data_IF_870156215706
#
_entry.id   IF_870156215706
#
_cell.length_a   1.000
_cell.length_b   1.000
_cell.length_c   1.000
_cell.angle_alpha   90.00
_cell.angle_beta   90.00
_cell.angle_gamma   90.00
#
_symmetry.space_group_name_H-M   'P 1'
#
loop_
_entity.id
_entity.type
_entity.pdbx_description
1 polymer ?
#
# COMPACT_ATOMS: atom_id res chain seq x y z
N UNK A 1 2.54 47.07 16.47
CA UNK A 1 3.19 46.21 17.97
C UNK A 1 1.73 45.29 17.42
N UNK A 2 2.16 43.62 17.15
CA UNK A 2 1.43 43.17 16.31
C UNK A 2 0.47 41.68 16.93
N UNK A 3 -0.52 41.83 16.31
CA UNK A 3 -1.14 39.92 16.36
C UNK A 3 -0.82 38.90 16.13
N UNK A 4 0.57 39.64 15.16
CA UNK A 4 1.58 38.07 14.66
C UNK A 4 2.42 37.50 15.54
N UNK A 5 2.41 38.65 16.82
CA UNK A 5 4.24 38.00 17.80
C UNK A 5 3.16 36.81 18.94
N UNK A 6 2.07 36.62 18.86
CA UNK A 6 1.15 35.61 19.29
C UNK A 6 0.87 33.95 18.66
N UNK A 7 0.90 34.02 17.69
CA UNK A 7 1.13 33.14 16.44
C UNK A 7 2.39 32.28 16.67
N UNK A 8 3.48 32.96 16.76
CA UNK A 8 4.60 32.59 17.03
C UNK A 8 5.23 31.67 18.25
N UNK A 9 4.63 32.59 18.97
CA UNK A 9 4.86 31.94 20.57
C UNK A 9 4.37 30.93 21.35
N UNK A 10 3.15 30.24 19.97
CA UNK A 10 2.25 29.06 20.42
C UNK A 10 2.89 27.99 19.91
N UNK A 11 4.30 27.82 19.27
CA UNK A 11 5.41 27.18 18.60
C UNK A 11 6.78 26.65 19.63
N UNK A 12 6.72 27.28 20.62
CA UNK A 12 7.63 27.52 21.63
C UNK A 12 7.21 26.48 22.78
N UNK A 13 6.86 26.02 23.14
CA UNK A 13 6.29 25.20 24.38
C UNK A 13 6.56 24.02 24.64
N UNK A 14 6.73 22.47 24.64
CA UNK A 14 7.05 21.53 24.71
C UNK A 14 6.46 20.72 23.08
N UNK A 15 7.36 20.07 22.58
CA UNK A 15 8.12 19.09 22.85
C UNK A 15 9.17 18.93 22.12
N UNK A 16 10.17 18.75 22.05
CA UNK A 16 11.61 18.07 21.58
C UNK A 16 11.03 16.34 21.34
N UNK A 17 10.32 16.27 20.45
CA UNK A 17 9.54 14.68 20.15
C UNK A 17 10.44 14.42 19.19
N UNK A 18 11.56 13.50 19.44
CA UNK A 18 11.73 12.63 18.51
C UNK A 18 10.44 12.35 18.25
N UNK A 19 10.74 11.88 17.07
CA UNK A 19 9.59 11.22 15.88
C UNK A 19 9.80 9.64 16.91
N UNK A 20 8.20 9.39 17.15
CA UNK A 20 8.42 7.94 17.95
C UNK A 20 8.74 6.96 16.69
N UNK A 21 9.64 6.66 16.73
CA UNK A 21 9.86 5.79 15.39
C UNK A 21 8.84 4.38 15.63
N UNK A 22 7.84 4.60 14.77
CA UNK A 22 7.17 3.03 15.15
C UNK A 22 7.73 1.46 14.89
N UNK A 23 7.89 0.83 16.19
CA UNK A 23 8.20 -0.39 15.76
C UNK A 23 7.03 -1.31 15.18
N UNK A 24 7.44 -2.10 14.34
CA UNK A 24 6.26 -3.05 13.61
C UNK A 24 6.52 -4.47 14.35
N UNK A 25 5.16 -4.80 14.47
CA UNK A 25 5.32 -6.13 14.95
C UNK A 25 5.14 -7.30 13.26
N UNK A 26 6.91 -7.91 13.17
CA UNK A 26 7.16 -7.73 12.15
C UNK A 26 6.54 -9.88 11.87
N UNK A 27 6.67 -10.46 13.61
CA UNK A 27 5.65 -11.55 12.91
C UNK A 27 4.37 -11.55 12.01
N UNK A 28 3.22 -10.18 12.62
CA UNK A 28 2.74 -9.84 12.34
C UNK A 28 2.54 -9.53 10.78
N UNK A 29 3.42 -8.44 10.48
CA UNK A 29 3.18 -7.86 9.17
C UNK A 29 3.89 -9.31 7.86
N UNK A 30 4.67 -9.59 8.49
CA UNK A 30 5.15 -10.70 7.25
C UNK A 30 4.01 -11.65 6.59
N UNK A 31 3.55 -12.26 7.39
CA UNK A 31 1.77 -12.94 6.83
C UNK A 31 0.78 -11.91 5.88
N UNK A 32 0.70 -10.47 6.46
CA UNK A 32 0.28 -9.56 5.56
C UNK A 32 0.82 -8.77 4.58
N UNK A 33 1.87 -8.79 4.87
CA UNK A 33 2.90 -8.69 3.30
C UNK A 33 3.17 -9.94 1.98
N UNK A 34 2.84 -11.07 2.82
CA UNK A 34 3.02 -12.44 1.58
C UNK A 34 1.43 -12.00 1.44
N UNK A 35 0.45 -11.94 1.51
CA UNK A 35 -1.00 -11.81 1.42
C UNK A 35 -1.40 -10.49 0.30
N UNK A 36 -0.62 -9.50 0.12
CA UNK A 36 -0.31 -8.42 -0.61
C UNK A 36 0.39 -8.50 -1.62
N UNK A 37 1.33 -9.70 -1.42
CA UNK A 37 2.32 -9.98 -2.43
C UNK A 37 1.59 -11.38 -3.56
N UNK A 38 0.85 -12.12 -2.92
CA UNK A 38 -0.26 -12.93 -3.60
C UNK A 38 -0.97 -12.27 -4.35
N UNK A 39 -1.96 -11.90 -3.81
CA UNK A 39 -3.13 -10.91 -4.34
C UNK A 39 -2.64 -10.39 -5.30
N UNK A 40 -1.36 -9.25 -5.41
CA UNK A 40 -1.01 -8.49 -6.74
C UNK A 40 -0.55 -9.68 -7.56
N UNK A 41 0.04 -10.70 -7.54
CA UNK A 41 0.95 -11.47 -8.77
C UNK A 41 -0.24 -12.30 -9.20
N UNK A 42 -1.57 -12.65 -8.43
CA UNK A 42 -2.87 -13.49 -8.60
C UNK A 42 -3.59 -12.22 -9.69
N UNK A 43 -3.58 -11.23 -9.23
CA UNK A 43 -4.42 -9.98 -10.08
C UNK A 43 -3.32 -9.71 -11.50
N UNK A 44 -2.41 -9.47 -11.44
CA UNK A 44 -1.50 -9.39 -13.09
C UNK A 44 -1.26 -10.49 -13.57
N UNK A 45 -1.78 -11.96 -13.08
CA UNK A 45 -1.57 -13.09 -14.18
C UNK A 45 -3.48 -13.25 -14.49
N UNK A 46 -4.21 -12.79 -13.78
CA UNK A 46 -5.58 -12.74 -14.48
C UNK A 46 -5.94 -11.52 -15.74
N UNK A 47 -5.24 -10.89 -15.44
CA UNK A 47 -5.25 -9.18 -16.36
C UNK A 47 -4.59 -9.92 -17.40
N UNK A 48 -3.48 -10.98 -17.61
CA UNK A 48 -2.67 -11.16 -19.06
C UNK A 48 -3.97 -12.16 -19.46
N UNK A 49 -4.30 -12.74 -18.71
CA UNK A 49 -5.43 -14.11 -18.99
C UNK A 49 -6.93 -13.23 -20.13
N UNK A 50 -7.16 -12.31 -19.43
CA UNK A 50 -8.55 -11.58 -20.06
C UNK A 50 -8.42 -11.02 -21.26
N UNK A 51 -6.86 -10.32 -21.44
CA UNK A 51 -6.91 -9.23 -22.42
C UNK A 51 -5.50 -9.67 -23.01
N UNK A 52 -5.60 -8.68 -24.12
CA UNK A 52 -3.74 -8.94 -24.97
C UNK A 52 -3.01 -7.30 -24.21
N UNK A 53 -1.78 -7.91 -23.80
CA UNK A 53 -0.66 -6.60 -23.93
C UNK A 53 -0.38 -5.65 -24.95
N UNK A 54 -0.94 -6.02 -25.86
CA UNK A 54 -0.82 -4.95 -26.91
C UNK A 54 -1.45 -3.79 -26.18
N UNK A 55 -2.38 -3.18 -25.72
CA UNK A 55 -2.51 -2.41 -25.04
C UNK A 55 -1.75 -1.46 -24.02
N UNK A 56 -1.19 -0.23 -24.63
CA UNK A 56 -0.38 -0.36 -23.49
C UNK A 56 -0.32 0.11 -22.48
N UNK A 57 -1.73 0.92 -22.24
CA UNK A 57 -2.27 1.14 -21.17
C UNK A 57 -2.27 -0.07 -19.75
N UNK A 58 -3.31 -1.17 -20.68
CA UNK A 58 -3.47 -2.56 -19.80
C UNK A 58 -1.84 -2.69 -19.60
N UNK A 59 -0.64 -3.12 -20.30
CA UNK A 59 0.72 -3.59 -19.82
C UNK A 59 1.11 -2.81 -18.85
N UNK A 60 0.76 -1.54 -18.87
CA UNK A 60 1.41 -0.58 -17.96
C UNK A 60 0.54 -1.08 -16.74
N UNK A 61 -0.18 -1.17 -16.17
CA UNK A 61 -0.76 -1.30 -15.10
C UNK A 61 -0.43 -3.33 -14.62
N UNK A 62 -0.51 -4.10 -15.52
CA UNK A 62 0.00 -5.47 -15.27
C UNK A 62 1.26 -5.33 -14.76
N UNK A 63 2.50 -4.36 -15.32
CA UNK A 63 3.82 -4.47 -15.00
C UNK A 63 3.92 -3.60 -13.48
N UNK A 64 2.61 -2.67 -13.76
CA UNK A 64 2.78 -1.93 -12.11
C UNK A 64 2.15 -2.99 -10.72
N UNK A 65 1.15 -3.99 -11.12
CA UNK A 65 1.01 -4.52 -9.88
C UNK A 65 2.15 -5.75 -10.23
N UNK A 66 3.07 -6.17 -10.98
CA UNK A 66 3.75 -7.40 -10.75
C UNK A 66 5.12 -6.83 -10.47
N UNK A 67 5.32 -5.42 -10.68
CA UNK A 67 6.57 -4.94 -9.81
C UNK A 67 6.25 -4.65 -8.10
N UNK A 68 4.84 -4.50 -7.99
CA UNK A 68 4.39 -3.99 -6.20
C UNK A 68 4.42 -5.54 -5.74
N UNK A 69 4.15 -6.63 -6.47
CA UNK A 69 4.37 -8.01 -5.53
C UNK A 69 5.57 -8.42 -5.48
N UNK A 70 6.99 -7.73 -6.42
CA UNK A 70 8.27 -7.92 -5.93
C UNK A 70 8.60 -7.06 -4.76
N UNK A 71 8.36 -5.92 -4.91
CA UNK A 71 7.82 -5.35 -3.81
C UNK A 71 7.91 -5.22 -1.58
N UNK A 72 6.92 -5.81 -2.77
CA UNK A 72 6.11 -6.58 -1.47
C UNK A 72 7.03 -8.22 -0.81
N UNK A 73 7.70 -8.96 -1.82
CA UNK A 73 7.94 -9.74 -1.33
C UNK A 73 9.52 -9.35 -0.75
N UNK A 74 9.96 -8.42 -1.37
CA UNK A 74 11.53 -8.10 -0.79
C UNK A 74 11.20 -7.20 0.58
N UNK A 75 10.04 -6.41 0.80
CA UNK A 75 9.90 -5.92 2.09
C UNK A 75 9.96 -7.58 2.90
N UNK A 76 9.11 -8.02 1.96
CA UNK A 76 8.27 -9.17 3.10
C UNK A 76 9.55 -10.08 3.96
N UNK A 77 10.97 -10.18 3.24
CA UNK A 77 12.47 -11.22 3.42
C UNK A 77 13.16 -10.32 4.06
N UNK A 78 12.91 -9.19 4.00
CA UNK A 78 13.86 -8.28 4.89
C UNK A 78 13.41 -7.63 6.38
N UNK A 79 13.67 -6.46 6.13
CA UNK A 79 13.12 -5.70 7.49
C UNK A 79 12.17 -4.60 7.47
N UNK A 80 11.00 -4.70 6.85
CA UNK A 80 9.79 -3.42 6.73
C UNK A 80 10.20 -2.53 8.37
N UNK A 81 9.77 -0.83 7.53
CA UNK A 81 9.84 -0.03 8.43
C UNK A 81 8.19 0.42 8.03
N UNK A 82 7.91 0.87 9.07
CA UNK A 82 6.72 1.82 8.89
C UNK A 82 6.57 2.89 7.58
N UNK A 83 7.37 3.72 7.40
CA UNK A 83 7.48 4.24 5.73
C UNK A 83 7.63 3.45 4.67
N UNK A 84 8.47 2.39 4.58
CA UNK A 84 8.33 1.70 3.59
C UNK A 84 7.14 1.22 3.45
N UNK A 85 6.44 0.25 3.98
CA UNK A 85 4.94 -0.30 4.06
C UNK A 85 4.22 1.04 3.70
N UNK A 86 4.17 1.64 4.39
CA UNK A 86 2.97 2.78 3.47
C UNK A 86 3.20 3.42 2.39
N UNK A 87 4.27 3.50 1.87
CA UNK A 87 5.00 4.04 0.20
C UNK A 87 4.61 2.85 -0.31
N UNK A 88 4.91 1.92 -0.53
CA UNK A 88 3.99 0.44 -0.60
C UNK A 88 2.84 -0.18 -1.04
N UNK A 89 1.64 0.25 0.26
CA UNK A 89 0.48 0.86 -0.03
C UNK A 89 0.03 1.42 -0.91
N UNK A 90 0.39 2.65 -0.58
CA UNK A 90 -0.20 3.85 -1.18
C UNK A 90 0.30 4.53 -2.83
N UNK A 91 1.07 3.36 -3.21
CA UNK A 91 1.08 2.79 -4.67
C UNK A 91 0.04 2.14 -5.05
N UNK A 92 -0.71 0.90 -3.90
CA UNK A 92 -1.67 0.17 -5.23
C UNK A 92 -3.17 1.10 -5.05
N UNK A 93 -3.44 0.79 -6.55
CA UNK A 93 -4.48 1.67 -6.83
C UNK A 93 -5.31 0.20 -7.70
N UNK A 94 -7.20 0.63 -7.47
CA UNK A 94 -7.78 -0.10 -8.14
C UNK A 94 -7.57 -0.28 -9.35
N UNK A 95 -7.85 -1.09 -10.32
CA UNK A 95 -7.66 -1.40 -11.96
C UNK A 95 -9.30 -0.75 -12.00
N UNK A 96 -10.45 -0.48 -11.77
CA UNK A 96 -11.38 -0.19 -11.88
C UNK A 96 -12.05 0.92 -10.40
N UNK A 97 -12.16 2.10 -10.73
CA UNK A 97 -13.29 2.77 -9.75
C UNK A 97 -14.33 2.77 -9.75
N UNK A 98 -14.86 2.37 -10.29
CA UNK A 98 -16.26 1.99 -11.06
C UNK A 98 -17.03 0.74 -11.80
N UNK A 99 -17.67 0.21 -12.39
CA UNK A 99 -18.60 -0.73 -12.61
C UNK A 99 -17.99 -1.27 -13.64
N UNK A 100 -16.81 -2.47 -13.62
CA UNK A 100 -16.09 -3.14 -15.13
C UNK A 100 -16.54 -3.20 -16.36
N UNK A 101 -16.27 -3.41 -16.98
CA UNK A 101 -17.00 -4.02 -18.19
C UNK A 101 -17.03 -5.90 -17.82
N UNK A 102 -18.37 -6.15 -18.23
CA UNK A 102 -18.88 -7.78 -18.22
C UNK A 102 -17.63 -8.52 -18.29
N UNK A 103 -16.53 -8.59 -19.58
CA UNK A 103 -15.45 -9.45 -19.46
C UNK A 103 -14.92 -9.63 -17.96
N UNK A 104 -14.47 -8.36 -18.08
CA UNK A 104 -13.62 -7.85 -16.89
C UNK A 104 -13.67 -8.02 -15.57
N UNK A 105 -15.47 -8.18 -15.37
CA UNK A 105 -16.15 -8.92 -14.03
C UNK A 105 -14.95 -9.70 -12.83
N UNK A 106 -14.17 -11.02 -13.58
CA UNK A 106 -13.78 -11.60 -13.16
C UNK A 106 -12.51 -11.07 -12.36
N UNK A 107 -11.98 -10.15 -13.00
CA UNK A 107 -10.79 -9.24 -12.11
C UNK A 107 -11.34 -8.40 -10.84
N UNK A 108 -12.27 -8.21 -10.20
CA UNK A 108 -13.01 -7.55 -9.06
C UNK A 108 -12.34 -8.08 -8.04
N UNK A 109 -13.20 -9.28 -7.57
CA UNK A 109 -12.89 -9.68 -6.36
C UNK A 109 -11.16 -10.17 -6.26
N UNK A 110 -10.51 -10.00 -7.12
CA UNK A 110 -8.31 -9.72 -7.30
C UNK A 110 -8.65 -8.76 -6.60
N UNK A 111 -8.86 -7.70 -7.46
CA UNK A 111 -8.86 -6.50 -7.27
C UNK A 111 -9.31 -6.23 -4.96
N UNK A 112 -10.88 -6.60 -5.46
CA UNK A 112 -11.15 -6.45 -3.59
C UNK A 112 -10.10 -7.05 -2.78
N UNK A 113 -9.55 -8.09 -2.96
CA UNK A 113 -8.74 -8.84 -2.28
C UNK A 113 -7.50 -8.01 -2.03
N UNK A 114 -6.80 -7.50 -3.15
CA UNK A 114 -5.22 -6.63 -3.19
C UNK A 114 -5.63 -5.48 -2.26
N UNK A 115 -6.66 -4.55 -2.44
CA UNK A 115 -7.22 -3.33 -1.94
C UNK A 115 -7.60 -3.64 -0.26
N UNK A 116 -7.91 -4.49 0.30
CA UNK A 116 -7.96 -4.95 1.66
C UNK A 116 -6.34 -5.36 2.50
N UNK A 117 -5.48 -6.05 1.41
CA UNK A 117 -4.87 -6.60 1.81
C UNK A 117 -3.97 -5.35 2.23
N UNK A 118 -4.06 -4.25 0.88
CA UNK A 118 -3.08 -3.13 1.32
C UNK A 118 -3.44 -2.02 2.38
N UNK A 119 -4.91 -2.43 2.58
CA UNK A 119 -5.44 -1.07 3.62
C UNK A 119 -5.52 -1.71 5.30
N UNK A 120 -4.91 -3.38 5.15
CA UNK A 120 -4.97 -3.98 6.42
C UNK A 120 -3.59 -3.56 6.75
N UNK A 121 -2.36 -3.47 5.88
CA UNK A 121 -1.36 -2.96 5.86
C UNK A 121 -1.17 -1.56 6.45
N UNK A 122 -1.39 -1.03 5.98
CA UNK A 122 -1.78 0.55 6.47
C UNK A 122 -2.14 0.88 7.94
N UNK A 123 -3.21 0.21 8.44
CA UNK A 123 -3.60 -0.05 9.92
C UNK A 123 -2.53 -0.42 10.79
N UNK A 124 -2.10 1.02 11.67
CA UNK A 124 -1.69 0.43 12.82
C UNK A 124 -2.04 -0.84 13.68
N UNK A 125 -1.31 -1.76 13.87
CA UNK A 125 -1.72 -2.81 14.95
C UNK A 125 -1.73 -1.93 16.57
N UNK A 126 -2.41 -2.40 17.29
CA UNK A 126 -2.68 -2.23 18.45
C UNK A 126 -1.31 -2.51 19.21
N UNK A 127 -0.32 -3.46 18.62
CA UNK A 127 1.20 -3.21 19.49
C UNK A 127 1.85 -2.26 18.92
N UNK A 128 1.53 -1.81 18.06
CA UNK A 128 2.94 -0.91 17.06
C UNK A 128 2.54 0.72 17.38
N UNK A 129 2.94 1.21 18.23
CA UNK A 129 2.51 2.69 18.94
C UNK A 129 4.32 3.16 19.06
N UNK A 130 3.79 4.54 18.61
CA UNK A 130 5.01 5.58 18.72
C UNK A 130 4.93 5.74 19.79
#
# INVERSE_FOLDING_TARGET
MGLLDKLFRRQSDDDGGEDAVITLDLDARRPQLLRLEQGLDALSRAMRDVQTVDNPGWRGRINEYSRLAGDAMVMRKGTPTREGVLDLVFEVRPVFTGPPPSELEVLVPLQDEVLAAAEELRTLRPGEKA
#
